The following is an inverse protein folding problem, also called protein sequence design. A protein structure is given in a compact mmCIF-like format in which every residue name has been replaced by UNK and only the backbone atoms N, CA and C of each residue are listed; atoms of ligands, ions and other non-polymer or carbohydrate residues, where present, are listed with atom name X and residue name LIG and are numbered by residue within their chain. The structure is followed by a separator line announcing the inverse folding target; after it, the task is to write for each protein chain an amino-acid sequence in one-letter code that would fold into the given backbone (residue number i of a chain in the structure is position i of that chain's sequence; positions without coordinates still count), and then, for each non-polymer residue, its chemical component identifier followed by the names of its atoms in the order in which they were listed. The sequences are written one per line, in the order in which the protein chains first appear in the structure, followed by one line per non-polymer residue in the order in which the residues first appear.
data_IF_243970436023
#
_entry.id   IF_243970436023
#
_cell.length_a   1.000
_cell.length_b   1.000
_cell.length_c   1.000
_cell.angle_alpha   90.00
_cell.angle_beta   90.00
_cell.angle_gamma   90.00
#
_symmetry.space_group_name_H-M   'P 1'
#
loop_
_entity.id
_entity.type
_entity.pdbx_description
1 polymer ?
#
# COMPACT_ATOMS: atom_id res chain seq x y z
N UNK A 1 7.55 11.13 15.82
CA UNK A 1 6.30 11.35 15.14
C UNK A 1 6.13 11.06 13.62
N UNK A 2 6.92 11.76 12.90
CA UNK A 2 6.81 11.82 11.84
C UNK A 2 7.70 10.44 10.60
N UNK A 3 8.63 10.07 11.68
CA UNK A 3 9.55 8.89 11.17
C UNK A 3 8.67 7.76 11.35
N UNK A 4 7.45 8.05 12.69
CA UNK A 4 6.78 6.28 12.49
C UNK A 4 5.83 6.09 11.68
N UNK A 5 4.94 7.53 11.45
CA UNK A 5 4.42 7.79 10.28
C UNK A 5 4.65 7.05 8.89
N UNK A 6 6.13 7.54 8.20
CA UNK A 6 6.84 6.88 7.25
C UNK A 6 7.10 5.96 7.21
N UNK A 7 7.21 5.10 8.63
CA UNK A 7 7.81 3.61 8.54
C UNK A 7 6.17 2.83 8.57
N UNK A 8 5.11 3.35 9.33
CA UNK A 8 3.69 2.47 8.60
C UNK A 8 3.66 2.61 7.01
N UNK A 9 3.50 3.92 6.59
CA UNK A 9 3.79 3.98 4.98
C UNK A 9 4.25 3.14 4.30
N UNK A 10 5.09 2.76 4.66
CA UNK A 10 5.90 1.88 4.14
C UNK A 10 5.96 0.63 4.13
N UNK A 11 5.03 0.40 5.26
CA UNK A 11 4.89 -0.68 5.64
C UNK A 11 3.93 -1.39 4.60
N UNK A 12 2.62 -0.43 4.45
CA UNK A 12 1.61 -0.41 3.93
C UNK A 12 2.14 -0.33 2.16
N UNK A 13 2.97 0.21 1.75
CA UNK A 13 3.59 0.40 0.14
C UNK A 13 4.20 -1.31 -0.26
N UNK A 14 4.90 -2.12 0.94
CA UNK A 14 5.31 -3.09 0.79
C UNK A 14 4.22 -4.16 0.53
N UNK A 15 2.86 -4.41 1.24
CA UNK A 15 1.73 -5.20 1.47
C UNK A 15 0.96 -4.78 0.04
N UNK A 16 0.89 -3.58 -0.42
CA UNK A 16 0.64 -3.26 -1.74
C UNK A 16 1.01 -3.87 -2.82
N UNK A 17 2.90 -3.82 -2.83
CA UNK A 17 3.70 -4.33 -3.82
C UNK A 17 3.20 -6.06 -3.48
N UNK A 18 3.55 -6.86 -2.85
CA UNK A 18 3.23 -8.24 -2.48
C UNK A 18 1.73 -8.93 -3.26
N UNK A 19 0.74 -7.77 -2.32
CA UNK A 19 -0.74 -8.23 -3.26
C UNK A 19 -0.63 -7.92 -4.57
N UNK A 20 0.04 -6.83 -5.49
CA UNK A 20 -0.14 -6.75 -6.72
C UNK A 20 0.83 -7.87 -7.34
N UNK A 21 1.82 -8.32 -6.70
CA UNK A 21 2.65 -9.72 -6.99
C UNK A 21 2.05 -10.93 -7.28
N UNK A 22 1.21 -10.95 -6.23
CA UNK A 22 0.02 -11.96 -6.07
C UNK A 22 -0.96 -11.77 -7.03
N UNK A 23 -1.47 -10.89 -7.47
CA UNK A 23 -2.56 -10.76 -8.04
C UNK A 23 -2.36 -11.16 -9.60
N UNK A 24 -0.80 -10.85 -9.82
CA UNK A 24 -0.64 -11.10 -11.29
C UNK A 24 -0.19 -12.82 -11.35
N UNK A 25 0.20 -12.93 -10.67
CA UNK A 25 0.18 -14.86 -10.17
C UNK A 25 -0.57 -15.56 -10.71
N UNK A 26 -1.69 -14.99 -10.07
CA UNK A 26 -2.84 -15.38 -9.72
C UNK A 26 -4.10 -15.49 -11.40
N UNK A 27 -3.12 -14.13 -11.72
CA UNK A 27 -3.41 -14.07 -13.13
C UNK A 27 -3.15 -14.57 -14.12
N UNK A 28 -1.66 -15.05 -14.49
CA UNK A 28 -1.28 -15.95 -14.96
C UNK A 28 -1.29 -17.07 -15.19
N UNK A 29 -1.67 -17.94 -13.52
CA UNK A 29 -2.42 -19.11 -13.93
C UNK A 29 -4.10 -19.26 -14.11
N UNK A 30 -4.86 -18.53 -14.43
CA UNK A 30 -5.86 -17.98 -15.05
C UNK A 30 -6.91 -18.31 -13.74
N UNK A 31 -6.69 -17.80 -12.59
CA UNK A 31 -7.22 -17.59 -11.51
C UNK A 31 -7.93 -16.07 -11.48
N UNK A 32 -8.50 -16.01 -12.25
CA UNK A 32 -8.79 -14.30 -12.32
C UNK A 32 -9.81 -13.79 -11.24
N UNK A 33 -10.32 -14.43 -10.55
CA UNK A 33 -11.07 -14.08 -9.09
C UNK A 33 -10.22 -13.98 -7.92
N UNK A 34 -9.14 -14.59 -7.50
CA UNK A 34 -8.12 -14.27 -6.57
C UNK A 34 -7.35 -12.84 -7.03
N UNK A 35 -7.20 -12.90 -8.48
CA UNK A 35 -6.21 -12.06 -8.64
C UNK A 35 -7.19 -11.02 -8.62
N UNK A 36 -8.53 -10.27 -8.87
CA UNK A 36 -8.91 -9.44 -8.73
C UNK A 36 -9.59 -9.00 -7.23
N UNK A 37 -9.09 -10.13 -6.04
CA UNK A 37 -9.31 -10.35 -5.22
C UNK A 37 -7.79 -9.26 -4.00
N UNK A 38 -6.85 -10.12 -4.49
CA UNK A 38 -5.57 -9.65 -4.04
C UNK A 38 -5.34 -7.83 -5.16
N UNK A 39 -5.43 -7.56 -6.33
CA UNK A 39 -5.86 -6.64 -6.63
C UNK A 39 -6.24 -5.24 -5.95
N UNK A 40 -7.92 -5.77 -5.70
CA UNK A 40 -8.45 -5.00 -4.84
C UNK A 40 -7.43 -4.53 -3.47
N UNK A 41 -7.17 -5.93 -2.75
CA UNK A 41 -5.89 -5.22 -1.38
C UNK A 41 -5.13 -4.66 -1.75
N UNK A 42 -4.41 -4.46 -2.46
CA UNK A 42 -3.69 -3.92 -2.81
C UNK A 42 -3.60 -2.49 -3.41
N UNK A 43 -4.66 -2.23 -4.10
CA UNK A 43 -5.39 -0.65 -4.19
C UNK A 43 -5.77 -0.04 -2.38
N UNK A 44 -6.42 -0.59 -1.58
CA UNK A 44 -6.94 -0.18 -0.43
C UNK A 44 -5.47 0.21 0.05
N UNK A 45 -4.38 -0.95 0.69
CA UNK A 45 -3.35 -0.69 1.10
C UNK A 45 -2.36 0.73 0.26
N UNK A 46 -2.60 0.74 -1.25
CA UNK A 46 -2.06 2.31 -1.54
C UNK A 46 -2.67 3.18 -1.06
N UNK A 47 -3.91 2.75 -0.83
CA UNK A 47 -4.70 4.55 -0.35
C UNK A 47 -4.47 5.05 0.58
N UNK A 48 -4.71 4.01 1.78
CA UNK A 48 -4.25 4.03 3.12
C UNK A 48 -2.74 4.38 3.32
N UNK A 49 -1.38 3.94 2.49
CA UNK A 49 -0.03 3.94 2.24
C UNK A 49 0.02 5.70 2.11
N UNK A 50 -1.33 6.32 1.00
CA UNK A 50 -0.77 7.83 0.33
C UNK A 50 -1.58 8.54 1.42
N UNK A 51 -2.48 8.29 2.33
CA UNK A 51 -2.61 9.19 3.30
C UNK A 51 -1.82 9.44 4.46
N UNK A 52 -1.20 8.19 4.79
CA UNK A 52 -0.31 7.97 5.86
C UNK A 52 1.03 8.92 5.50
N UNK A 53 1.11 8.79 3.84
CA UNK A 53 2.27 9.59 3.72
C UNK A 53 2.17 11.01 3.61
N UNK A 54 1.15 11.38 2.95
CA UNK A 54 0.15 13.03 3.45
C UNK A 54 0.10 13.56 5.07
N UNK A 55 -0.03 12.81 5.55
CA UNK A 55 -0.32 13.06 6.76
C UNK A 55 0.91 13.02 7.54
N UNK A 56 2.35 12.03 7.22
CA UNK A 56 3.24 12.35 7.80
C UNK A 56 4.46 13.82 7.46
N UNK A 57 3.77 13.51 5.96
CA UNK A 57 4.40 14.54 5.28
C UNK A 57 3.87 16.45 6.03
N UNK A 58 2.86 16.27 6.05
CA UNK A 58 2.16 17.45 6.77
C UNK A 58 2.40 17.44 8.12
N UNK A 59 3.02 16.75 8.73
CA UNK A 59 3.42 16.75 10.28
C UNK A 59 4.72 17.17 10.36
N UNK A 60 5.32 16.70 9.31
CA UNK A 60 7.07 17.11 9.03
C UNK A 60 7.30 18.21 9.01
N UNK A 61 5.85 19.09 8.07
CA UNK A 61 6.23 20.95 7.49
C UNK A 61 5.99 21.55 8.73
N UNK A 62 5.00 21.16 9.33
CA UNK A 62 4.53 21.67 10.78
C UNK A 62 5.48 21.96 12.19
N UNK A 63 6.32 20.95 11.90
CA UNK A 63 7.68 21.09 13.14
C UNK A 63 9.29 21.20 12.24
N UNK A 64 8.85 22.16 11.07
CA UNK A 64 10.12 22.90 10.91
C UNK A 64 10.54 24.55 11.27
#
# INVERSE_FOLDING_TARGET
MAKDEHNKAAEHHDNAAKAHRSAAEHHGKGDHAKGKEHAASAKQHSQTANQQTDQAHSKSQQQK
#
